data_IF_244059520955
#
_entry.id   IF_244059520955
#
_cell.length_a   1.000
_cell.length_b   1.000
_cell.length_c   1.000
_cell.angle_alpha   90.00
_cell.angle_beta   90.00
_cell.angle_gamma   90.00
#
_symmetry.space_group_name_H-M   'P 1'
#
loop_
_entity.id
_entity.type
_entity.pdbx_description
1 polymer ?
#
# COMPACT_ATOMS: atom_id res chain seq x y z
N UNK A 1 28.58 19.61 -10.59
CA UNK A 1 30.06 18.92 -9.48
C UNK A 1 29.48 17.40 -8.98
N UNK A 2 28.32 16.96 -8.11
CA UNK A 2 28.24 16.07 -7.81
C UNK A 2 27.71 14.63 -8.63
N UNK A 3 27.35 15.18 -10.11
CA UNK A 3 26.96 14.01 -11.37
C UNK A 3 28.14 13.25 -11.26
N UNK A 4 29.39 14.00 -11.80
CA UNK A 4 30.94 13.49 -11.36
C UNK A 4 31.42 12.35 -11.10
N UNK A 5 31.37 12.71 -9.29
CA UNK A 5 31.73 12.06 -8.38
C UNK A 5 30.50 10.50 -8.58
N UNK A 6 29.51 10.53 -8.45
CA UNK A 6 28.66 9.64 -8.49
C UNK A 6 28.89 8.71 -9.96
N UNK A 7 29.79 9.14 -11.16
CA UNK A 7 30.00 7.99 -11.92
C UNK A 7 31.15 7.56 -11.55
N UNK A 8 32.15 8.40 -10.96
CA UNK A 8 33.62 7.60 -10.25
C UNK A 8 33.43 6.58 -9.45
N UNK A 9 31.89 7.09 -8.63
CA UNK A 9 32.08 5.93 -7.57
C UNK A 9 31.50 4.17 -8.44
N UNK A 10 30.72 4.58 -8.88
CA UNK A 10 29.58 3.46 -9.79
C UNK A 10 30.67 2.69 -10.62
N UNK A 11 31.70 3.89 -11.35
CA UNK A 11 32.85 2.76 -12.15
C UNK A 11 33.74 1.88 -11.11
N UNK A 12 33.88 2.66 -10.33
CA UNK A 12 35.33 2.02 -9.20
C UNK A 12 34.20 0.70 -8.70
N UNK A 13 33.11 0.66 -8.77
CA UNK A 13 32.32 -1.01 -8.12
C UNK A 13 32.25 -1.58 -9.54
N UNK A 14 31.97 -0.92 -10.66
CA UNK A 14 32.08 -2.38 -11.85
C UNK A 14 33.05 -2.69 -12.14
N UNK A 15 34.73 -2.00 -11.64
CA UNK A 15 36.20 -2.29 -11.81
C UNK A 15 36.43 -3.11 -11.40
N UNK A 16 35.96 -3.22 -9.66
CA UNK A 16 35.94 -4.04 -8.32
C UNK A 16 35.42 -5.27 -8.78
N UNK A 17 34.11 -5.45 -9.18
CA UNK A 17 33.58 -6.44 -9.44
C UNK A 17 33.76 -7.24 -10.73
N UNK A 18 34.66 -6.13 -11.94
CA UNK A 18 35.65 -7.03 -13.20
C UNK A 18 36.66 -7.88 -12.43
N UNK A 19 37.71 -6.98 -11.38
CA UNK A 19 39.19 -7.25 -10.97
C UNK A 19 38.63 -8.98 -10.02
N UNK A 20 37.61 -8.87 -9.24
CA UNK A 20 37.67 -9.82 -8.45
C UNK A 20 37.06 -11.00 -9.37
N UNK A 21 38.75 -11.89 -9.33
CA UNK A 21 39.03 -13.32 -9.62
C UNK A 21 38.64 -14.48 -8.68
N UNK A 22 37.60 -14.47 -8.10
CA UNK A 22 37.53 -15.21 -7.24
C UNK A 22 36.26 -16.45 -7.26
N UNK A 23 36.48 -17.33 -7.84
CA UNK A 23 36.05 -18.65 -8.31
C UNK A 23 34.20 -19.14 -7.82
N UNK A 24 34.59 -18.88 -6.11
CA UNK A 24 33.54 -18.78 -5.26
C UNK A 24 32.27 -18.35 -5.44
N UNK A 25 32.49 -17.03 -5.86
CA UNK A 25 31.77 -16.19 -6.10
C UNK A 25 30.85 -16.60 -7.42
N UNK A 26 31.13 -17.12 -8.52
CA UNK A 26 30.59 -17.30 -9.47
C UNK A 26 29.59 -18.38 -9.64
N UNK A 27 29.95 -19.59 -8.74
CA UNK A 27 28.78 -20.79 -9.00
C UNK A 27 27.99 -19.88 -7.68
N UNK A 28 28.09 -19.39 -6.95
CA UNK A 28 27.07 -19.18 -5.63
C UNK A 28 26.05 -17.94 -6.14
N UNK A 29 26.44 -17.16 -7.45
CA UNK A 29 25.87 -16.49 -8.39
C UNK A 29 24.85 -17.32 -9.79
N UNK A 30 24.86 -18.03 -9.89
CA UNK A 30 24.54 -19.85 -10.44
C UNK A 30 23.81 -20.19 -10.08
N UNK A 31 23.94 -20.66 -8.62
CA UNK A 31 23.41 -21.23 -7.87
C UNK A 31 21.66 -19.67 -7.47
N UNK A 32 22.18 -18.87 -7.18
CA UNK A 32 21.11 -17.75 -6.89
C UNK A 32 20.11 -17.46 -8.35
N UNK A 33 20.41 -17.38 -9.23
CA UNK A 33 20.12 -17.50 -10.46
C UNK A 33 19.27 -18.87 -10.78
N UNK A 34 19.72 -19.66 -10.69
CA UNK A 34 18.87 -21.06 -10.77
C UNK A 34 18.15 -20.89 -9.97
N UNK A 35 17.96 -20.39 -8.40
CA UNK A 35 17.03 -20.40 -7.43
C UNK A 35 15.96 -19.70 -7.50
N UNK A 36 16.05 -18.37 -8.07
CA UNK A 36 15.75 -17.07 -8.82
C UNK A 36 14.54 -17.80 -9.51
N UNK A 37 15.34 -18.23 -10.55
CA UNK A 37 14.27 -18.94 -11.85
C UNK A 37 13.35 -20.01 -11.66
N UNK A 38 13.73 -20.85 -10.76
CA UNK A 38 12.44 -21.76 -10.11
C UNK A 38 11.37 -21.26 -8.90
N UNK A 39 12.27 -19.83 -8.33
CA UNK A 39 10.75 -19.06 -7.25
C UNK A 39 9.95 -18.63 -8.65
N UNK A 40 10.45 -17.97 -9.46
CA UNK A 40 9.74 -17.65 -10.66
C UNK A 40 8.71 -18.53 -11.51
N UNK A 41 9.29 -19.60 -11.50
CA UNK A 41 8.63 -20.79 -11.87
C UNK A 41 7.21 -21.33 -11.45
N UNK A 42 7.18 -20.89 -10.14
CA UNK A 42 6.54 -21.36 -9.65
C UNK A 42 4.91 -21.38 -8.70
N UNK A 43 4.63 -20.00 -9.05
CA UNK A 43 3.27 -19.93 -9.09
C UNK A 43 2.39 -19.77 -10.12
N UNK A 44 1.88 -20.83 -10.74
CA UNK A 44 0.50 -21.37 -11.30
C UNK A 44 -0.73 -20.34 -10.74
N UNK A 45 -1.12 -19.82 -10.20
CA UNK A 45 -2.35 -19.07 -9.99
C UNK A 45 -4.06 -19.79 -10.47
N UNK A 46 -4.64 -21.08 -10.14
CA UNK A 46 -5.70 -21.00 -10.76
C UNK A 46 -6.60 -20.05 -11.05
N UNK A 47 -6.79 -18.99 -12.27
CA UNK A 47 -7.42 -18.68 -12.72
C UNK A 47 -9.10 -19.50 -13.20
N UNK A 48 -9.92 -19.29 -12.17
CA UNK A 48 -11.11 -19.71 -12.50
C UNK A 48 -11.80 -18.83 -14.34
N UNK A 49 -12.28 -19.89 -14.99
CA UNK A 49 -12.54 -19.52 -16.49
C UNK A 49 -13.52 -18.87 -16.66
N UNK A 50 -13.71 -17.44 -16.95
CA UNK A 50 -14.51 -17.07 -17.58
C UNK A 50 -14.60 -15.54 -18.05
N UNK A 51 -14.71 -15.46 -19.54
CA UNK A 51 -13.92 -14.15 -20.19
C UNK A 51 -14.95 -13.36 -20.21
N UNK A 52 -15.12 -12.08 -19.79
CA UNK A 52 -15.48 -11.09 -20.09
C UNK A 52 -14.33 -9.92 -20.40
N UNK A 53 -14.10 -9.51 -21.60
CA UNK A 53 -13.88 -8.34 -21.84
C UNK A 53 -14.29 -7.09 -21.47
N UNK A 54 -13.93 -5.83 -20.55
CA UNK A 54 -14.26 -4.84 -20.27
C UNK A 54 -13.33 -4.63 -19.02
N UNK A 55 -12.78 -3.78 -18.52
CA UNK A 55 -12.57 -2.51 -19.05
C UNK A 55 -11.29 -2.10 -18.56
N UNK A 56 -10.25 -1.13 -19.06
CA UNK A 56 -8.94 -0.33 -18.41
C UNK A 56 -8.83 0.56 -17.37
N UNK A 57 -9.34 -0.26 -15.98
CA UNK A 57 -9.99 0.85 -14.72
C UNK A 57 -9.52 -0.20 -13.52
N UNK A 58 -9.00 -0.80 -13.39
CA UNK A 58 -8.22 -1.77 -12.41
C UNK A 58 -6.97 -1.19 -11.83
N UNK A 59 -6.17 0.09 -12.21
CA UNK A 59 -4.96 0.19 -11.79
C UNK A 59 -4.56 1.38 -10.86
N UNK A 60 -6.30 1.68 -10.35
CA UNK A 60 -6.37 3.12 -10.26
C UNK A 60 -6.90 2.91 -8.14
N UNK A 61 -7.46 1.72 -8.23
CA UNK A 61 -8.53 1.10 -6.84
C UNK A 61 -7.80 0.88 -5.96
N UNK A 62 -6.47 0.02 -5.96
CA UNK A 62 -5.78 -0.26 -4.81
C UNK A 62 -5.25 0.66 -3.85
N UNK A 63 -4.77 2.28 -4.30
CA UNK A 63 -5.04 2.92 -3.28
C UNK A 63 -5.37 3.94 -2.74
N UNK A 64 -6.88 2.92 -3.05
CA UNK A 64 -8.61 4.03 -2.58
C UNK A 64 -8.43 3.47 -1.06
N UNK A 65 -8.95 2.04 -0.71
CA UNK A 65 -9.04 1.07 -0.13
C UNK A 65 -8.62 2.11 1.73
N UNK A 66 -7.54 2.49 1.61
CA UNK A 66 -6.95 3.13 3.00
C UNK A 66 -7.86 4.39 3.26
N UNK A 67 -8.61 4.80 2.20
CA UNK A 67 -9.34 6.24 2.93
C UNK A 67 -10.97 5.67 2.81
N UNK A 68 -11.12 4.28 2.52
CA UNK A 68 -12.57 3.86 2.70
C UNK A 68 -12.78 3.39 4.35
N UNK A 69 -14.05 3.52 4.91
CA UNK A 69 -14.34 3.59 5.91
C UNK A 69 -15.02 1.76 6.41
N UNK A 70 -13.96 1.37 7.13
CA UNK A 70 -14.00 -0.16 7.09
C UNK A 70 -15.43 -0.73 7.23
N UNK A 71 -16.53 0.53 7.99
CA UNK A 71 -17.90 0.10 8.15
C UNK A 71 -18.65 0.66 6.83
N UNK A 72 -18.79 1.66 6.18
CA UNK A 72 -19.55 2.06 4.95
C UNK A 72 -18.76 1.39 3.52
N UNK A 73 -17.94 1.49 3.75
CA UNK A 73 -16.79 0.99 2.31
C UNK A 73 -16.66 2.45 2.15
N UNK A 74 -17.07 3.70 2.11
CA UNK A 74 -17.19 5.06 1.40
C UNK A 74 -15.96 6.08 2.38
N UNK A 75 -15.56 7.13 1.36
CA UNK A 75 -14.72 7.76 1.44
C UNK A 75 -14.91 8.70 2.80
N UNK A 76 -13.75 8.79 4.39
CA UNK A 76 -13.76 9.41 5.09
C UNK A 76 -13.69 10.69 5.09
N UNK A 77 -14.68 11.49 5.13
CA UNK A 77 -14.82 12.85 4.72
C UNK A 77 -14.58 13.45 6.63
N UNK A 78 -15.23 12.92 7.09
CA UNK A 78 -14.31 13.01 9.00
C UNK A 78 -14.60 11.99 9.86
N UNK A 79 -12.93 11.71 9.62
CA UNK A 79 -12.20 10.56 9.73
C UNK A 79 -11.92 10.80 11.38
N UNK A 80 -12.43 9.49 12.29
CA UNK A 80 -11.90 9.79 13.25
C UNK A 80 -11.40 8.51 14.31
N UNK A 81 -10.35 8.07 14.53
CA UNK A 81 -9.33 7.27 14.86
C UNK A 81 -9.93 7.12 16.21
N UNK A 82 -9.56 6.13 16.60
CA UNK A 82 -9.40 4.71 17.94
C UNK A 82 -8.64 4.56 18.66
N UNK A 83 -8.15 4.48 19.88
CA UNK A 83 -7.29 4.17 20.66
C UNK A 83 -6.22 2.95 20.39
N UNK A 84 -6.98 2.10 19.59
CA UNK A 84 -6.28 0.85 18.56
C UNK A 84 -5.91 0.86 17.31
N UNK A 85 -5.78 2.42 16.48
CA UNK A 85 -5.03 3.03 15.63
C UNK A 85 -5.61 2.66 14.07
N UNK A 86 -6.54 2.39 14.29
CA UNK A 86 -8.17 2.28 13.29
C UNK A 86 -8.79 3.70 13.17
N UNK A 87 -9.04 3.59 11.67
CA UNK A 87 -9.88 5.13 11.33
C UNK A 87 -11.26 4.97 10.96
N UNK A 88 -12.44 5.53 11.03
CA UNK A 88 -13.51 5.05 10.68
C UNK A 88 -14.09 6.47 10.35
N UNK A 89 -15.40 6.44 9.38
CA UNK A 89 -15.76 7.93 9.07
C UNK A 89 -17.03 8.19 11.02
N UNK A 90 -16.82 9.03 11.17
CA UNK A 90 -17.41 9.47 12.37
C UNK A 90 -18.82 9.09 12.75
N UNK A 91 -19.57 9.30 11.72
CA UNK A 91 -20.93 8.74 11.73
C UNK A 91 -21.12 7.03 11.97
N UNK A 92 -20.63 6.48 11.05
CA UNK A 92 -20.89 5.20 11.02
C UNK A 92 -20.37 4.64 12.28
N UNK A 93 -19.18 4.99 12.55
CA UNK A 93 -18.52 4.47 14.21
C UNK A 93 -19.26 4.89 15.53
N UNK A 94 -19.76 6.13 15.46
CA UNK A 94 -21.03 6.77 16.54
C UNK A 94 -22.28 5.63 16.53
N UNK A 95 -22.75 5.48 15.15
CA UNK A 95 -24.07 4.52 15.27
C UNK A 95 -23.62 3.02 15.49
N UNK A 96 -22.69 2.75 15.61
CA UNK A 96 -22.02 1.67 15.59
C UNK A 96 -22.29 1.20 17.03
N UNK A 97 -21.72 2.28 18.02
CA UNK A 97 -21.14 2.34 19.42
C UNK A 97 -22.78 2.47 20.12
N UNK A 98 -24.05 2.78 19.72
CA UNK A 98 -25.24 2.92 19.58
C UNK A 98 -25.77 1.59 20.92
N UNK A 99 -25.36 0.59 19.64
CA UNK A 99 -25.69 -1.04 19.97
C UNK A 99 -24.69 -1.67 20.44
N UNK A 100 -23.14 -1.42 20.54
CA UNK A 100 -22.17 -1.97 20.94
C UNK A 100 -21.44 -1.16 21.68
N UNK A 101 -20.51 -1.54 22.40
CA UNK A 101 -19.34 -1.23 23.79
C UNK A 101 -17.85 -1.93 22.97
N UNK A 102 -17.83 -2.31 21.94
CA UNK A 102 -16.78 -2.58 21.20
C UNK A 102 -15.98 -1.98 19.97
N UNK A 103 -14.94 -2.38 19.55
CA UNK A 103 -14.29 -2.11 18.26
C UNK A 103 -15.03 -3.11 16.93
N UNK A 104 -14.99 -2.83 16.02
CA UNK A 104 -16.02 -3.61 14.89
C UNK A 104 -14.74 -4.32 14.89
N UNK A 105 -13.52 -4.53 14.49
CA UNK A 105 -11.93 -4.36 13.73
C UNK A 105 -11.24 -5.50 14.75
N UNK A 106 -10.98 -4.69 15.78
CA UNK A 106 -10.55 -5.73 17.19
C UNK A 106 -10.92 -6.31 17.67
N UNK A 107 -12.47 -5.86 18.25
CA UNK A 107 -13.62 -6.80 19.15
C UNK A 107 -13.12 -6.41 20.92
N UNK A 108 -11.95 -5.04 21.02
CA UNK A 108 -11.89 -4.22 21.93
C UNK A 108 -12.73 -3.51 22.69
N UNK A 109 -12.88 -3.35 23.70
CA UNK A 109 -13.72 -2.29 24.32
C UNK A 109 -13.34 -0.77 23.54
N UNK A 110 -14.34 -0.76 23.48
CA UNK A 110 -14.65 1.09 23.13
C UNK A 110 -16.19 1.45 23.13
N UNK A 111 -15.35 3.17 23.44
CA UNK A 111 -16.46 4.20 23.64
C UNK A 111 -16.35 5.59 22.62
N UNK A 112 -17.72 5.85 22.07
CA UNK A 112 -17.35 6.94 21.60
C UNK A 112 -16.56 8.47 22.42
N UNK A 113 -16.30 8.03 23.13
CA UNK A 113 -15.41 8.92 24.33
C UNK A 113 -13.68 8.78 23.53
N UNK A 114 -13.28 7.64 23.32
CA UNK A 114 -12.34 7.14 22.90
C UNK A 114 -12.14 7.66 21.52
N UNK A 115 -12.88 7.93 20.81
CA UNK A 115 -12.82 8.56 19.78
C UNK A 115 -12.05 10.16 19.38
N UNK A 116 -11.24 10.26 18.52
CA UNK A 116 -10.25 11.31 18.38
C UNK A 116 -10.49 11.52 17.03
N UNK A 117 -10.24 12.96 16.49
CA UNK A 117 -10.62 13.61 15.14
C UNK A 117 -8.97 12.85 14.49
N UNK A 118 -9.08 12.32 13.35
CA UNK A 118 -7.38 11.54 12.58
C UNK A 118 -7.19 13.18 11.47
N UNK A 119 -6.86 14.26 11.67
CA UNK A 119 -6.70 15.22 10.99
C UNK A 119 -5.35 14.98 9.83
N UNK A 120 -4.41 13.83 9.83
CA UNK A 120 -3.68 13.09 8.90
C UNK A 120 -4.33 12.95 7.53
N UNK A 121 -5.49 11.75 8.12
CA UNK A 121 -6.77 11.25 6.83
C UNK A 121 -7.33 12.39 6.58
N UNK A 122 -7.65 12.96 6.93
CA UNK A 122 -8.46 14.07 6.76
C UNK A 122 -7.83 14.97 5.61
N UNK A 123 -7.09 15.19 5.84
CA UNK A 123 -5.90 16.13 4.96
C UNK A 123 -5.92 15.38 3.63
N UNK A 124 -5.51 14.07 3.73
CA UNK A 124 -5.34 13.01 2.88
C UNK A 124 -6.59 12.94 1.71
N UNK A 125 -7.41 12.63 2.59
CA UNK A 125 -8.23 12.50 1.95
C UNK A 125 -9.13 13.85 1.22
N UNK A 126 -8.86 15.09 1.96
CA UNK A 126 -9.05 16.30 1.25
C UNK A 126 -8.20 16.62 -0.02
N UNK A 127 -6.98 16.12 -0.40
CA UNK A 127 -6.06 16.05 -1.42
C UNK A 127 -6.50 15.44 -2.28
N UNK A 128 -7.01 14.20 -2.02
CA UNK A 128 -7.66 13.33 -3.27
C UNK A 128 -8.84 13.61 -3.58
N UNK A 129 -9.78 14.13 -3.05
CA UNK A 129 -10.80 15.07 -3.59
C UNK A 129 -10.40 16.02 -4.60
N UNK A 130 -9.62 16.96 -4.05
CA UNK A 130 -9.02 17.82 -4.81
C UNK A 130 -8.14 17.42 -6.36
N UNK A 131 -7.45 16.49 -6.31
CA UNK A 131 -7.01 15.75 -7.40
C UNK A 131 -7.82 15.64 -8.38
N UNK A 132 -8.76 14.48 -7.35
CA UNK A 132 -9.75 13.46 -8.75
C UNK A 132 -11.05 14.79 -9.27
N UNK A 133 -11.47 16.13 -8.43
CA UNK A 133 -11.61 17.24 -9.28
C UNK A 133 -10.73 18.05 -10.39
N UNK A 134 -9.64 18.14 -9.90
CA UNK A 134 -8.40 19.31 -10.79
C UNK A 134 -8.74 18.00 -12.60
N UNK A 135 -8.62 16.41 -12.41
CA UNK A 135 -8.72 15.58 -13.02
C UNK A 135 -10.00 15.63 -14.03
N UNK A 136 -10.78 15.74 -13.80
CA UNK A 136 -12.42 15.54 -14.37
C UNK A 136 -12.50 16.88 -15.16
N UNK A 137 -11.75 18.23 -15.31
CA UNK A 137 -11.35 19.20 -15.38
C UNK A 137 -10.27 19.31 -16.66
N UNK A 138 -9.60 18.38 -16.82
CA UNK A 138 -8.60 18.30 -17.82
C UNK A 138 -9.33 17.40 -19.07
#
# INVERSE_FOLDING_TARGET
>A
MAAVFVKIAIAGIILVAIAAKEEPIRENLKKFAKWLKRKIKGKKVKVPTERRENDETEQDAEGMEALLCPISHELMTNPVITPYGHCFQREHIERWLESHDFCPLTRQNLSRRDLKPCYTLKYAVDQYIKLQDKLKFE
#
